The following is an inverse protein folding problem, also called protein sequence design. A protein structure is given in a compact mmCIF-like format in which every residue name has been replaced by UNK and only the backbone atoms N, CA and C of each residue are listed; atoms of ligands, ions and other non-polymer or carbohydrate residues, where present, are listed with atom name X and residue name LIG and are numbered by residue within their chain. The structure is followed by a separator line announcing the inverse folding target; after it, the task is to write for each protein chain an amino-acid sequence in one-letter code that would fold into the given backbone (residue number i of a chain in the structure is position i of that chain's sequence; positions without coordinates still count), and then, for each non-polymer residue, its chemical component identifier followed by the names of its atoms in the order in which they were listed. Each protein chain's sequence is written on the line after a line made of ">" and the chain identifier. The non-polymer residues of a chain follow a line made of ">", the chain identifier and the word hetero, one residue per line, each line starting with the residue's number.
data_IF_909744519865
#
_entry.id   IF_909744519865
#
_cell.length_a   1.000
_cell.length_b   1.000
_cell.length_c   1.000
_cell.angle_alpha   90.00
_cell.angle_beta   90.00
_cell.angle_gamma   90.00
#
_symmetry.space_group_name_H-M   'P 1'
#
loop_
_entity.id
_entity.type
_entity.pdbx_description
1 polymer ?
#
# COMPACT_ATOMS: atom_id res chain seq x y z
N UNK A 1 56.86 -8.94 80.02
CA UNK A 1 56.81 -8.09 78.99
C UNK A 1 56.31 -8.84 78.01
N UNK A 2 55.24 -9.43 77.37
CA UNK A 2 54.76 -10.15 76.09
C UNK A 2 53.84 -9.28 75.51
N UNK A 3 54.73 -8.87 73.99
CA UNK A 3 53.76 -8.07 73.18
C UNK A 3 52.99 -8.94 72.15
N UNK A 4 51.69 -8.83 72.35
CA UNK A 4 50.86 -9.52 70.99
C UNK A 4 50.27 -8.44 70.06
N UNK A 5 50.99 -9.13 69.08
CA UNK A 5 51.00 -8.23 67.68
C UNK A 5 49.65 -9.10 67.01
N UNK A 6 48.50 -8.00 66.91
CA UNK A 6 47.13 -8.30 65.91
C UNK A 6 47.47 -8.19 64.14
N UNK A 7 47.49 -9.53 63.53
CA UNK A 7 47.37 -8.87 62.51
C UNK A 7 46.05 -8.80 61.89
N UNK A 8 45.63 -7.80 61.16
CA UNK A 8 44.42 -7.71 60.40
C UNK A 8 44.40 -8.53 59.19
N UNK A 9 43.93 -9.08 58.85
CA UNK A 9 43.60 -9.85 57.67
C UNK A 9 42.31 -9.02 56.84
N UNK A 10 42.54 -8.06 55.93
CA UNK A 10 41.99 -7.72 54.88
C UNK A 10 40.96 -8.47 54.14
N UNK A 11 40.01 -8.76 53.81
CA UNK A 11 39.31 -9.85 53.01
C UNK A 11 38.74 -9.07 51.80
N UNK A 12 39.39 -8.75 50.59
CA UNK A 12 39.39 -8.29 49.52
C UNK A 12 37.69 -8.92 49.19
N UNK A 13 36.58 -8.19 49.48
CA UNK A 13 35.16 -8.91 48.03
C UNK A 13 35.44 -8.59 46.98
N UNK A 14 35.53 -9.66 46.13
CA UNK A 14 35.42 -9.56 44.63
C UNK A 14 33.94 -9.49 44.44
N UNK A 15 33.88 -8.24 44.21
CA UNK A 15 31.83 -7.91 43.62
C UNK A 15 31.63 -8.64 41.76
N UNK A 16 31.56 -9.76 41.94
CA UNK A 16 31.64 -10.56 40.82
C UNK A 16 29.94 -9.75 40.23
N UNK A 17 30.36 -8.94 39.46
CA UNK A 17 29.95 -7.78 38.34
C UNK A 17 28.69 -9.26 37.26
N UNK A 18 27.50 -9.43 37.77
CA UNK A 18 27.28 -10.82 36.60
C UNK A 18 27.06 -9.62 35.23
N UNK A 19 27.74 -10.80 34.65
CA UNK A 19 28.26 -10.50 32.97
C UNK A 19 26.71 -10.68 32.52
N UNK A 20 25.90 -9.79 31.66
CA UNK A 20 24.81 -9.61 31.38
C UNK A 20 24.63 -10.56 29.93
N UNK A 21 24.54 -11.84 30.48
CA UNK A 21 24.31 -12.68 29.26
C UNK A 21 24.25 -11.97 27.98
N UNK A 22 25.19 -11.80 26.63
CA UNK A 22 24.85 -11.40 25.58
C UNK A 22 23.14 -12.11 25.05
N UNK A 23 22.27 -11.77 25.03
CA UNK A 23 20.79 -12.23 24.66
C UNK A 23 21.43 -13.19 23.44
N UNK A 24 21.53 -13.81 23.07
CA UNK A 24 21.63 -15.19 21.82
C UNK A 24 20.04 -14.62 20.96
N UNK A 25 20.80 -14.41 19.43
CA UNK A 25 20.13 -13.71 18.94
C UNK A 25 18.88 -14.55 18.37
N UNK A 26 17.67 -14.56 19.40
CA UNK A 26 15.92 -15.17 19.79
C UNK A 26 15.55 -13.86 19.12
N UNK A 27 13.82 -13.80 18.23
CA UNK A 27 13.61 -13.01 18.18
C UNK A 27 12.39 -12.51 19.07
N UNK A 28 11.98 -11.39 19.61
CA UNK A 28 11.12 -11.27 21.15
C UNK A 28 10.05 -10.02 20.72
N UNK A 29 8.80 -11.42 20.87
CA UNK A 29 7.46 -10.36 20.60
C UNK A 29 7.53 -8.91 21.60
N UNK A 30 8.11 -8.91 22.70
CA UNK A 30 7.97 -7.74 23.22
C UNK A 30 8.58 -6.81 22.72
N UNK A 31 9.57 -6.74 22.02
CA UNK A 31 10.93 -5.62 21.28
C UNK A 31 9.60 -5.41 20.46
N UNK A 32 9.43 -5.75 19.23
CA UNK A 32 8.25 -5.94 17.87
C UNK A 32 7.13 -4.93 18.62
N UNK A 33 6.23 -5.50 19.54
CA UNK A 33 5.43 -4.84 20.24
C UNK A 33 5.53 -3.37 20.61
N UNK A 34 6.83 -3.27 21.12
CA UNK A 34 7.24 -2.06 21.88
C UNK A 34 7.75 -1.25 20.26
N UNK A 35 8.25 -1.24 19.42
CA UNK A 35 8.79 -0.62 18.29
C UNK A 35 7.21 -0.43 17.36
N UNK A 36 6.23 -1.16 17.25
CA UNK A 36 5.17 -0.79 16.67
C UNK A 36 3.95 -0.07 17.67
N UNK A 37 4.08 -0.10 18.51
CA UNK A 37 3.45 0.54 19.92
C UNK A 37 4.12 2.35 19.55
N UNK A 38 5.40 2.38 19.24
CA UNK A 38 5.89 3.65 19.53
C UNK A 38 5.60 4.43 17.60
N UNK A 39 5.61 2.95 17.05
CA UNK A 39 5.53 4.08 15.04
C UNK A 39 3.78 4.01 15.46
N UNK A 40 3.19 3.58 15.73
CA UNK A 40 1.89 3.30 16.00
C UNK A 40 0.70 4.99 17.08
N UNK A 41 2.09 5.49 17.81
CA UNK A 41 1.72 6.53 18.73
C UNK A 41 0.70 7.88 17.76
N UNK A 42 0.26 8.63 18.59
CA UNK A 42 -0.18 9.96 17.80
C UNK A 42 1.06 10.76 17.53
N UNK A 43 2.39 10.26 18.42
CA UNK A 43 3.63 11.06 18.15
C UNK A 43 4.32 11.35 16.99
N UNK A 44 3.80 10.41 15.92
CA UNK A 44 4.19 9.73 14.59
C UNK A 44 3.00 10.52 14.11
N UNK A 45 1.95 10.88 14.08
CA UNK A 45 0.82 11.56 13.43
C UNK A 45 0.44 10.78 12.21
N UNK A 46 0.51 9.36 12.59
CA UNK A 46 -0.29 8.68 11.44
C UNK A 46 1.45 8.61 9.88
N UNK A 47 2.00 8.68 9.99
CA UNK A 47 2.78 8.72 9.04
C UNK A 47 3.18 8.94 7.79
N UNK A 48 2.18 9.87 7.54
CA UNK A 48 1.77 10.03 6.02
C UNK A 48 3.06 10.48 5.29
N UNK A 49 3.03 9.80 3.91
CA UNK A 49 3.76 10.19 3.31
C UNK A 49 4.57 11.49 2.48
N UNK A 50 5.84 12.04 2.39
CA UNK A 50 6.13 13.45 2.13
C UNK A 50 5.28 14.33 3.53
N UNK A 51 5.11 13.69 4.65
CA UNK A 51 4.53 14.91 5.56
C UNK A 51 5.29 15.48 6.54
N UNK A 52 5.31 16.91 6.97
CA UNK A 52 6.42 17.23 7.76
C UNK A 52 6.73 16.04 8.81
N UNK A 53 6.03 15.42 9.53
CA UNK A 53 6.43 14.04 10.53
C UNK A 53 7.46 13.32 9.68
N UNK A 54 7.89 13.46 8.67
CA UNK A 54 8.71 12.34 7.73
C UNK A 54 10.06 12.62 8.56
N UNK A 55 11.02 13.91 9.08
CA UNK A 55 12.51 13.48 9.38
C UNK A 55 11.96 13.04 10.62
N UNK A 56 10.95 12.90 11.46
CA UNK A 56 10.87 12.33 12.85
C UNK A 56 11.14 10.65 12.63
N UNK A 57 9.88 10.28 11.73
CA UNK A 57 9.36 8.86 11.23
C UNK A 57 11.51 8.15 11.17
N UNK A 58 11.61 8.62 9.84
CA UNK A 58 12.61 7.83 9.35
C UNK A 58 13.99 8.09 9.89
N UNK A 59 14.08 9.31 10.44
CA UNK A 59 15.18 9.19 12.19
C UNK A 59 14.90 7.83 13.03
N UNK A 60 13.91 7.76 13.66
CA UNK A 60 13.74 6.94 14.96
C UNK A 60 13.65 5.29 14.08
N UNK A 61 13.24 5.58 12.54
CA UNK A 61 13.58 3.82 12.21
C UNK A 61 15.19 3.62 11.73
N UNK A 62 16.13 4.87 11.63
CA UNK A 62 17.76 4.39 11.32
C UNK A 62 18.11 4.60 12.68
N UNK A 63 17.52 5.21 13.45
CA UNK A 63 18.30 4.90 15.20
C UNK A 63 18.21 3.77 15.94
N UNK A 64 16.80 2.72 15.39
CA UNK A 64 16.59 1.31 15.85
C UNK A 64 17.49 0.39 14.81
N UNK A 65 17.45 0.66 14.06
CA UNK A 65 18.19 -0.17 12.64
C UNK A 65 20.24 -0.03 12.81
N UNK A 66 20.56 1.45 13.46
CA UNK A 66 21.62 1.29 14.16
C UNK A 66 21.83 0.57 15.16
N UNK A 67 20.80 0.72 16.19
CA UNK A 67 21.24 -0.45 17.36
C UNK A 67 21.07 -1.52 17.01
N UNK A 68 20.21 -2.12 16.29
CA UNK A 68 20.43 -3.26 15.80
C UNK A 68 21.77 -3.88 15.63
N UNK A 69 22.72 -3.04 15.41
CA UNK A 69 23.84 -3.48 14.84
C UNK A 69 24.44 -3.24 13.10
N UNK A 70 23.72 -2.83 12.39
CA UNK A 70 24.03 -2.99 11.22
C UNK A 70 24.44 -1.71 10.88
N UNK A 71 24.94 -1.88 9.30
CA UNK A 71 25.90 -0.75 8.93
C UNK A 71 24.48 0.54 7.75
N UNK A 72 24.74 1.86 7.78
CA UNK A 72 24.07 2.68 6.62
C UNK A 72 23.97 1.88 5.42
N UNK A 73 22.87 1.58 4.84
CA UNK A 73 22.51 0.72 3.27
C UNK A 73 21.83 2.56 1.91
N UNK A 74 22.00 3.33 2.73
CA UNK A 74 21.38 4.50 1.87
C UNK A 74 22.40 5.17 0.72
N UNK A 75 21.99 6.41 0.28
CA UNK A 75 22.78 7.04 -0.64
C UNK A 75 24.20 7.39 0.01
N UNK A 76 25.12 7.67 -0.69
CA UNK A 76 26.51 8.17 -0.97
C UNK A 76 26.24 9.63 -0.68
N UNK A 77 26.52 10.08 0.33
CA UNK A 77 26.79 11.67 0.37
C UNK A 77 27.97 12.16 0.76
N UNK A 78 29.11 13.07 0.07
CA UNK A 78 30.13 13.28 0.04
C UNK A 78 31.56 12.07 0.83
N UNK A 79 31.13 11.27 -0.16
CA UNK A 79 31.42 9.59 0.42
C UNK A 79 31.50 9.13 1.39
N UNK A 80 30.60 9.54 2.14
CA UNK A 80 30.17 8.47 3.20
C UNK A 80 28.71 7.92 2.87
N UNK A 81 28.11 6.75 3.25
CA UNK A 81 27.33 6.22 2.63
C UNK A 81 26.03 6.62 4.36
N UNK A 82 25.18 7.17 3.65
CA UNK A 82 23.61 7.49 4.77
C UNK A 82 22.83 5.98 4.93
N UNK A 83 22.05 6.78 6.28
CA UNK A 83 20.85 5.80 6.47
C UNK A 83 19.42 5.74 5.39
N UNK A 84 19.46 6.94 4.57
CA UNK A 84 18.31 7.66 3.74
C UNK A 84 18.86 7.29 2.39
N UNK A 85 17.91 7.12 1.21
CA UNK A 85 17.89 6.83 -0.18
C UNK A 85 16.96 7.70 -0.78
N UNK A 86 17.12 9.10 -0.94
CA UNK A 86 16.40 9.73 -1.78
C UNK A 86 15.15 9.32 -2.84
N UNK A 87 14.02 9.22 -2.77
CA UNK A 87 12.86 8.85 -3.53
C UNK A 87 11.97 9.88 -4.13
N UNK A 88 11.89 10.60 -5.60
CA UNK A 88 11.25 11.21 -6.62
C UNK A 88 9.67 10.92 -6.44
N UNK A 89 8.86 11.23 -5.93
CA UNK A 89 7.40 10.94 -6.09
C UNK A 89 6.84 12.08 -6.70
N UNK A 90 5.46 12.07 -7.69
CA UNK A 90 4.51 12.70 -7.83
C UNK A 90 3.39 12.27 -7.04
N UNK A 91 3.35 13.34 -6.59
CA UNK A 91 2.08 13.32 -5.80
C UNK A 91 1.39 14.68 -6.80
N UNK A 92 -0.35 13.75 -6.25
CA UNK A 92 -1.34 14.97 -6.93
C UNK A 92 -2.22 14.92 -6.15
N UNK A 93 -2.88 16.16 -5.90
CA UNK A 93 -4.18 16.99 -5.09
C UNK A 93 -5.16 17.10 -6.10
N UNK A 94 -6.36 16.85 -5.59
CA UNK A 94 -8.02 17.31 -6.30
C UNK A 94 -8.03 18.92 -5.83
N UNK A 95 -8.02 20.12 -6.42
CA UNK A 95 -8.30 21.52 -6.34
C UNK A 95 -9.67 21.36 -6.66
N UNK A 96 -10.25 22.37 -5.26
CA UNK A 96 -11.71 22.31 -4.92
C UNK A 96 -12.53 21.01 -5.05
N UNK A 97 -14.35 21.24 -5.23
CA UNK A 97 -15.19 19.54 -5.26
C UNK A 97 -14.90 19.35 -6.42
N UNK A 98 -14.69 17.80 -7.03
CA UNK A 98 -14.72 17.06 -8.27
C UNK A 98 -16.16 17.46 -8.72
N UNK A 99 -17.13 17.50 -9.91
CA UNK A 99 -18.04 17.81 -10.32
C UNK A 99 -17.94 16.42 -11.06
N UNK A 100 -18.96 15.46 -10.51
CA UNK A 100 -19.17 14.29 -11.40
C UNK A 100 -20.58 13.95 -11.63
N UNK A 101 -21.25 13.19 -12.38
CA UNK A 101 -22.40 13.20 -12.66
C UNK A 101 -22.36 11.48 -13.37
N UNK A 102 -23.53 10.56 -13.26
CA UNK A 102 -23.99 9.38 -13.92
C UNK A 102 -25.10 9.86 -15.28
N UNK A 103 -25.43 9.73 -16.20
CA UNK A 103 -26.15 9.87 -16.87
C UNK A 103 -26.79 8.00 -17.36
N UNK A 104 -28.18 8.47 -16.68
CA UNK A 104 -28.83 6.92 -16.78
C UNK A 104 -30.13 7.30 -17.75
N UNK A 105 -29.82 7.10 -19.22
CA UNK A 105 -31.06 7.10 -20.23
C UNK A 105 -31.53 8.62 -20.06
N UNK A 106 -30.60 9.71 -19.45
CA UNK A 106 -31.39 11.02 -19.57
C UNK A 106 -31.84 11.57 -18.53
N UNK A 107 -32.06 10.80 -17.19
CA UNK A 107 -31.61 11.05 -15.97
C UNK A 107 -30.16 11.38 -15.15
N UNK A 108 -29.98 12.48 -14.89
CA UNK A 108 -28.63 12.69 -14.57
C UNK A 108 -28.33 12.66 -12.96
N UNK A 109 -27.38 12.01 -12.53
CA UNK A 109 -27.42 11.73 -10.96
C UNK A 109 -25.97 12.39 -10.59
N UNK A 110 -25.82 13.57 -10.03
CA UNK A 110 -25.01 13.83 -9.25
C UNK A 110 -24.05 12.98 -8.12
N UNK A 111 -22.84 12.64 -8.50
CA UNK A 111 -22.38 11.69 -7.39
C UNK A 111 -21.32 13.22 -6.41
N UNK A 112 -21.25 12.46 -5.21
CA UNK A 112 -20.53 13.31 -3.77
C UNK A 112 -19.35 12.59 -3.78
N UNK A 113 -18.47 13.14 -4.23
CA UNK A 113 -16.80 12.91 -3.34
C UNK A 113 -16.87 12.22 -2.34
N UNK A 114 -16.62 10.76 -2.01
CA UNK A 114 -16.33 10.23 -0.70
C UNK A 114 -17.46 9.40 -0.08
N UNK A 115 -18.25 10.12 -0.47
CA UNK A 115 -19.88 9.57 -0.29
C UNK A 115 -20.51 8.05 -1.12
N UNK A 116 -20.45 8.82 -2.22
CA UNK A 116 -21.42 7.95 -3.73
C UNK A 116 -20.14 7.20 -4.23
N UNK A 117 -19.54 8.00 -4.47
CA UNK A 117 -17.93 7.23 -5.01
C UNK A 117 -16.47 8.08 -4.06
N UNK A 118 -15.67 7.30 -4.85
CA UNK A 118 -13.82 8.29 -4.50
C UNK A 118 -13.02 7.85 -5.54
N UNK A 119 -13.05 9.09 -6.16
CA UNK A 119 -12.15 9.42 -7.89
C UNK A 119 -10.85 10.11 -6.64
N UNK A 120 -9.81 9.15 -7.12
CA UNK A 120 -8.58 9.69 -7.07
C UNK A 120 -8.06 10.91 -8.02
N UNK A 121 -7.06 11.45 -7.33
CA UNK A 121 -6.19 12.78 -8.03
C UNK A 121 -5.51 11.95 -8.82
N UNK A 122 -5.62 12.59 -10.58
CA UNK A 122 -5.05 11.88 -11.20
C UNK A 122 -3.63 11.71 -11.30
N UNK A 123 -2.71 10.61 -11.63
CA UNK A 123 -1.25 9.95 -11.59
C UNK A 123 -0.68 9.86 -12.90
N UNK A 124 -1.45 10.20 -14.16
CA UNK A 124 -0.81 10.29 -15.25
C UNK A 124 0.06 11.61 -15.59
N UNK A 125 0.15 12.65 -14.46
CA UNK A 125 0.76 13.95 -14.61
C UNK A 125 -0.22 14.81 -15.73
N UNK A 126 -1.62 14.67 -15.45
CA UNK A 126 -2.57 15.68 -15.96
C UNK A 126 -2.82 16.53 -14.65
N UNK A 127 -3.12 17.86 -15.21
CA UNK A 127 -3.51 18.90 -14.31
C UNK A 127 -4.36 19.61 -14.15
N UNK A 128 -5.82 18.65 -15.15
CA UNK A 128 -7.44 18.31 -15.03
C UNK A 128 -7.17 17.13 -15.32
N UNK A 129 -8.82 16.46 -15.12
CA UNK A 129 -9.88 15.50 -15.65
C UNK A 129 -10.85 16.26 -16.29
N UNK A 130 -11.44 15.64 -17.69
CA UNK A 130 -12.42 16.40 -18.26
C UNK A 130 -13.03 15.54 -19.52
N UNK A 131 -14.12 14.40 -18.57
CA UNK A 131 -14.66 13.18 -19.16
C UNK A 131 -15.89 13.46 -19.31
N UNK A 132 -16.24 13.84 -20.78
CA UNK A 132 -18.13 13.96 -20.67
C UNK A 132 -18.81 12.55 -21.45
N UNK A 133 -19.74 12.42 -20.65
CA UNK A 133 -20.58 11.42 -21.31
C UNK A 133 -19.60 9.74 -22.00
N UNK A 134 -18.43 9.69 -20.88
CA UNK A 134 -17.85 8.41 -21.59
C UNK A 134 -18.84 6.69 -21.19
N UNK A 135 -19.14 5.84 -21.98
CA UNK A 135 -20.14 4.54 -21.91
C UNK A 135 -19.21 4.36 -20.79
N UNK A 136 -20.22 3.45 -20.09
CA UNK A 136 -19.23 2.61 -18.84
C UNK A 136 -19.55 0.93 -19.58
N UNK A 137 -18.99 0.55 -18.65
CA UNK A 137 -18.89 -1.25 -19.46
C UNK A 137 -18.00 -1.95 -18.46
N UNK A 138 -18.75 -2.85 -17.56
CA UNK A 138 -18.61 -3.97 -16.69
C UNK A 138 -17.95 -5.06 -17.54
N UNK A 139 -16.34 -4.94 -17.03
CA UNK A 139 -15.54 -5.84 -17.42
C UNK A 139 -15.15 -7.31 -16.71
N UNK A 140 -16.40 -7.50 -15.34
CA UNK A 140 -16.39 -8.48 -14.57
C UNK A 140 -14.82 -7.84 -13.45
N UNK A 141 -13.63 -8.56 -13.52
CA UNK A 141 -12.61 -8.53 -12.59
C UNK A 141 -11.71 -7.98 -13.61
N UNK A 142 -11.13 -7.45 -15.04
CA UNK A 142 -10.82 -6.85 -15.59
C UNK A 142 -9.31 -7.58 -15.72
N UNK A 143 -9.52 -8.91 -15.77
CA UNK A 143 -8.10 -10.21 -15.43
C UNK A 143 -7.35 -9.93 -16.97
N UNK A 144 -6.56 -9.54 -17.36
CA UNK A 144 -5.61 -10.66 -18.43
C UNK A 144 -4.79 -11.46 -18.31
N UNK A 145 -4.88 -12.59 -17.82
CA UNK A 145 -3.58 -13.33 -17.50
C UNK A 145 -3.68 -14.95 -18.42
N UNK A 146 -2.75 -14.45 -19.65
CA UNK A 146 -2.56 -15.54 -20.16
C UNK A 146 -2.22 -16.94 -19.96
N UNK A 147 -1.27 -16.74 -19.01
CA UNK A 147 -0.90 -18.10 -18.47
C UNK A 147 -1.81 -18.78 -17.18
N UNK A 148 -2.80 -18.10 -17.09
CA UNK A 148 -3.79 -19.00 -16.67
C UNK A 148 -5.20 -19.19 -17.55
N UNK A 149 -5.17 -18.97 -18.88
CA UNK A 149 -6.06 -19.19 -19.74
C UNK A 149 -7.30 -17.89 -19.34
N UNK A 150 -7.16 -17.06 -19.01
CA UNK A 150 -7.93 -15.69 -18.68
C UNK A 150 -7.76 -14.84 -19.29
N UNK A 151 -8.62 -14.25 -19.86
CA UNK A 151 -8.99 -12.97 -20.52
C UNK A 151 -10.34 -11.88 -20.38
N UNK A 152 -10.73 -11.18 -19.49
CA UNK A 152 -11.80 -10.91 -19.16
C UNK A 152 -12.36 -9.55 -20.27
N UNK A 153 -11.72 -9.11 -20.86
CA UNK A 153 -11.59 -8.13 -22.15
C UNK A 153 -12.08 -8.66 -23.61
N UNK A 154 -11.79 -10.23 -24.02
CA UNK A 154 -11.91 -11.41 -24.63
C UNK A 154 -11.54 -9.94 -26.36
N UNK A 155 -10.81 -9.16 -26.19
CA UNK A 155 -10.14 -8.18 -27.08
C UNK A 155 -11.09 -7.13 -27.73
N UNK A 156 -12.18 -7.02 -26.71
CA UNK A 156 -13.03 -5.95 -27.39
C UNK A 156 -12.23 -4.53 -26.84
N UNK A 157 -12.81 -3.48 -28.03
CA UNK A 157 -11.64 -2.26 -27.56
C UNK A 157 -12.33 -1.28 -26.29
N UNK A 158 -11.83 -1.21 -25.66
CA UNK A 158 -11.56 -0.59 -24.24
C UNK A 158 -11.89 1.15 -24.92
N UNK A 159 -11.05 1.81 -25.46
CA UNK A 159 -10.70 2.98 -26.07
C UNK A 159 -12.23 3.73 -26.04
N UNK A 160 -12.30 5.11 -24.88
CA UNK A 160 -12.95 5.94 -24.44
C UNK A 160 -13.97 5.31 -23.98
N UNK A 161 -13.89 4.51 -23.25
CA UNK A 161 -14.53 3.81 -22.03
C UNK A 161 -14.13 3.57 -20.70
N UNK A 162 -15.22 3.83 -19.50
CA UNK A 162 -15.21 3.77 -18.43
C UNK A 162 -14.96 2.20 -18.23
N UNK A 163 -14.08 1.47 -17.80
CA UNK A 163 -14.38 0.30 -17.08
C UNK A 163 -15.11 -0.13 -15.73
N UNK A 164 -15.59 -0.87 -15.36
CA UNK A 164 -16.54 -1.33 -14.23
C UNK A 164 -16.05 -2.56 -13.76
N UNK A 165 -15.44 -2.72 -12.79
CA UNK A 165 -14.47 -3.62 -12.12
C UNK A 165 -14.75 -3.78 -10.71
N UNK A 166 -15.04 -5.25 -10.60
CA UNK A 166 -14.69 -6.05 -9.13
C UNK A 166 -13.15 -5.98 -8.76
N UNK A 167 -13.11 -6.25 -7.26
CA UNK A 167 -12.12 -5.94 -6.91
C UNK A 167 -11.63 -7.68 -6.09
N UNK A 168 -10.29 -8.05 -6.04
CA UNK A 168 -10.02 -9.11 -5.99
C UNK A 168 -9.57 -10.23 -6.96
N UNK A 169 -9.46 -11.41 -6.48
CA UNK A 169 -9.24 -12.42 -8.23
C UNK A 169 -10.92 -12.70 -8.37
N UNK A 170 -10.70 -13.63 -9.67
CA UNK A 170 -12.01 -13.98 -10.37
C UNK A 170 -12.62 -15.67 -9.29
N UNK A 171 -11.74 -15.71 -8.25
CA UNK A 171 -11.88 -17.47 -7.77
C UNK A 171 -11.73 -17.11 -6.45
N UNK A 172 -11.96 -15.49 -5.87
CA UNK A 172 -12.40 -15.14 -4.46
C UNK A 172 -13.47 -15.74 -4.12
N UNK A 173 -14.74 -15.82 -4.65
CA UNK A 173 -15.76 -15.98 -4.21
C UNK A 173 -16.03 -17.40 -5.13
N UNK A 174 -15.69 -17.95 -5.30
CA UNK A 174 -15.55 -19.32 -6.30
C UNK A 174 -16.40 -20.48 -5.19
N UNK A 175 -16.70 -21.44 -5.38
CA UNK A 175 -17.83 -22.41 -4.45
C UNK A 175 -16.83 -23.35 -5.24
N UNK A 176 -16.52 -24.55 -4.34
CA UNK A 176 -15.97 -26.08 -4.71
C UNK A 176 -17.13 -26.06 -5.90
N UNK A 177 -16.00 -26.92 -6.77
CA UNK A 177 -15.98 -27.27 -7.96
C UNK A 177 -16.74 -26.33 -9.29
N UNK A 178 -16.63 -24.97 -9.06
CA UNK A 178 -16.52 -24.10 -10.19
C UNK A 178 -15.06 -24.27 -10.60
N UNK A 179 -15.00 -24.02 -11.85
CA UNK A 179 -14.07 -24.19 -13.05
C UNK A 179 -13.14 -23.13 -12.25
N UNK A 180 -13.47 -21.75 -12.13
CA UNK A 180 -12.46 -21.04 -11.81
C UNK A 180 -11.27 -21.18 -10.37
N UNK A 181 -12.21 -21.88 -9.52
CA UNK A 181 -11.82 -22.49 -8.29
C UNK A 181 -10.28 -22.88 -7.95
N UNK A 182 -9.35 -22.09 -7.48
CA UNK A 182 -8.20 -22.28 -7.32
C UNK A 182 -7.47 -22.12 -8.51
N UNK A 183 -7.79 -21.15 -10.00
CA UNK A 183 -6.90 -20.54 -10.80
C UNK A 183 -5.95 -19.20 -10.22
N UNK A 184 -6.83 -18.73 -9.56
CA UNK A 184 -5.46 -17.69 -8.73
C UNK A 184 -5.04 -18.18 -7.53
N UNK A 185 -5.70 -17.13 -6.31
CA UNK A 185 -4.79 -17.35 -5.30
C UNK A 185 -6.18 -17.66 -3.80
N UNK A 186 -7.41 -18.01 -4.58
CA UNK A 186 -8.46 -18.36 -3.32
C UNK A 186 -8.92 -17.14 -2.85
N UNK A 187 -8.66 -17.45 -1.63
CA UNK A 187 -8.87 -16.13 -0.44
C UNK A 187 -7.44 -15.38 -0.41
N UNK A 188 -6.81 -15.95 -1.22
CA UNK A 188 -5.34 -15.48 -1.01
C UNK A 188 -4.87 -14.42 -2.24
N UNK A 189 -5.04 -12.84 -1.73
CA UNK A 189 -5.34 -11.83 -3.05
C UNK A 189 -4.24 -12.16 -3.92
N UNK A 190 -3.99 -12.69 -5.33
CA UNK A 190 -3.24 -12.29 -5.78
C UNK A 190 -2.65 -10.63 -6.92
N UNK A 191 -1.64 -11.24 -7.01
CA UNK A 191 -1.03 -9.76 -8.08
C UNK A 191 -2.29 -8.90 -9.06
N UNK A 192 -3.39 -9.83 -9.31
CA UNK A 192 -4.38 -10.15 -10.24
C UNK A 192 -5.64 -8.67 -9.76
N UNK A 193 -5.94 -9.47 -8.09
CA UNK A 193 -6.75 -9.53 -7.47
C UNK A 193 -6.40 -7.84 -6.68
N UNK A 194 -5.60 -6.92 -7.18
CA UNK A 194 -5.03 -5.91 -6.80
C UNK A 194 -5.69 -4.88 -7.39
N UNK A 195 -6.38 -3.59 -6.25
CA UNK A 195 -6.62 -2.29 -7.30
C UNK A 195 -5.77 -1.65 -8.00
N UNK A 196 -4.55 -1.87 -7.47
CA UNK A 196 -3.10 -0.90 -8.72
C UNK A 196 -3.58 -1.72 -9.73
N UNK A 197 -3.62 -3.01 -9.84
CA UNK A 197 -3.43 -3.76 -11.23
C UNK A 197 -4.35 -3.57 -11.92
N UNK A 198 -6.02 -3.07 -11.20
CA UNK A 198 -7.31 -2.83 -12.37
C UNK A 198 -6.69 -1.71 -13.21
N UNK A 199 -6.05 -0.65 -12.17
CA UNK A 199 -5.99 0.63 -13.16
C UNK A 199 -5.10 0.10 -14.33
N UNK A 200 -3.82 -0.70 -14.12
CA UNK A 200 -2.53 -0.47 -15.06
C UNK A 200 -3.17 -1.36 -15.93
N UNK A 201 -4.13 -2.19 -15.78
CA UNK A 201 -4.51 -2.85 -16.81
C UNK A 201 -5.23 -2.68 -17.62
N UNK A 202 -6.46 -1.50 -16.90
CA UNK A 202 -7.36 -0.34 -18.21
C UNK A 202 -6.68 0.32 -18.80
N UNK A 203 -5.48 0.71 -18.27
CA UNK A 203 -4.24 1.73 -18.80
C UNK A 203 -3.79 0.85 -20.80
N UNK A 204 -3.52 -0.20 -19.53
CA UNK A 204 -3.09 -0.79 -21.00
C UNK A 204 -4.18 -1.45 -22.07
N UNK A 205 -5.28 -1.43 -21.52
CA UNK A 205 -6.39 -1.70 -22.60
C UNK A 205 -7.14 -0.49 -23.15
N UNK A 206 -5.99 0.31 -23.63
CA UNK A 206 -6.67 1.93 -23.79
C UNK A 206 -8.27 2.53 -23.20
N UNK A 207 -8.27 2.17 -22.13
CA UNK A 207 -9.67 2.69 -21.50
C UNK A 207 -9.21 4.01 -20.86
N UNK A 208 -10.38 4.71 -20.70
CA UNK A 208 -10.28 6.01 -20.56
C UNK A 208 -10.21 6.58 -19.05
N UNK A 209 -10.64 5.58 -18.40
CA UNK A 209 -10.90 5.29 -16.52
C UNK A 209 -11.76 4.04 -15.90
N UNK A 210 -11.46 3.94 -15.00
CA UNK A 210 -12.08 2.66 -14.09
C UNK A 210 -12.67 2.98 -12.66
N UNK A 211 -13.87 2.30 -12.73
CA UNK A 211 -14.78 2.00 -11.55
C UNK A 211 -14.22 0.86 -10.88
N UNK A 212 -14.02 0.95 -9.63
CA UNK A 212 -13.88 -0.36 -8.95
C UNK A 212 -15.42 -0.15 -8.00
N UNK A 213 -15.60 -1.47 -8.11
CA UNK A 213 -16.92 -1.89 -6.82
C UNK A 213 -16.46 -2.09 -5.61
N UNK A 214 -16.73 -1.30 -4.77
CA UNK A 214 -16.29 -1.80 -3.32
C UNK A 214 -17.15 -2.83 -2.75
N UNK A 215 -16.51 -3.52 -1.79
CA UNK A 215 -17.36 -4.49 -0.92
C UNK A 215 -16.37 -4.79 -0.14
N UNK A 216 -16.45 -4.41 1.11
CA UNK A 216 -15.42 -5.17 2.12
C UNK A 216 -15.13 -5.95 2.26
N UNK A 217 -15.72 -7.49 2.19
CA UNK A 217 -15.10 -8.73 2.10
C UNK A 217 -14.17 -8.92 0.77
N UNK A 218 -14.21 -8.62 0.13
CA UNK A 218 -13.06 -8.69 -1.62
C UNK A 218 -11.98 -8.18 -1.33
N UNK A 219 -12.29 -6.30 -0.72
CA UNK A 219 -11.10 -5.26 -0.92
C UNK A 219 -10.68 -5.83 1.05
N UNK A 220 -10.70 -6.35 1.92
CA UNK A 220 -10.53 -6.66 3.14
C UNK A 220 -10.48 -5.37 3.99
N UNK A 221 -11.17 -4.42 3.54
CA UNK A 221 -11.61 -3.21 4.89
C UNK A 221 -12.23 -2.75 4.58
N UNK A 222 -13.38 -1.73 5.17
CA UNK A 222 -14.46 -0.77 5.11
C UNK A 222 -13.80 0.46 4.13
N UNK A 223 -15.58 1.15 3.99
CA UNK A 223 -15.23 2.02 2.79
C UNK A 223 -15.01 3.43 3.28
N UNK A 224 -14.76 3.43 4.51
CA UNK A 224 -13.70 4.72 5.21
C UNK A 224 -12.33 4.36 5.04
N UNK A 225 -11.82 3.47 4.83
CA UNK A 225 -10.10 3.36 4.40
C UNK A 225 -10.50 3.74 2.87
N UNK A 226 -11.04 3.43 1.74
CA UNK A 226 -11.00 3.66 0.27
C UNK A 226 -11.69 5.07 0.80
N UNK A 227 -12.43 5.68 1.43
CA UNK A 227 -12.65 7.42 1.43
C UNK A 227 -11.24 8.02 1.70
N UNK A 228 -10.63 7.81 2.74
CA UNK A 228 -9.27 8.06 3.28
C UNK A 228 -8.59 7.92 2.11
N UNK A 229 -7.94 6.93 2.03
CA UNK A 229 -6.99 6.91 0.89
C UNK A 229 -6.76 7.23 -0.44
N UNK A 230 -8.25 7.38 -0.91
CA UNK A 230 -8.56 7.85 -2.07
C UNK A 230 -8.95 8.92 -2.64
N UNK A 231 -9.76 10.17 -1.64
CA UNK A 231 -9.76 11.62 -1.57
C UNK A 231 -8.85 12.69 -0.88
N UNK A 232 -7.69 12.09 -0.49
CA UNK A 232 -6.49 12.48 -0.38
C UNK A 232 -5.61 12.73 -1.59
N UNK A 233 -4.52 13.52 -0.86
CA UNK A 233 -3.10 13.11 -2.50
C UNK A 233 -2.65 12.03 -2.57
N UNK A 234 -2.69 12.14 -3.53
CA UNK A 234 -1.86 10.34 -4.34
C UNK A 234 -0.10 10.63 -4.65
N UNK A 235 0.02 9.45 -4.39
CA UNK A 235 1.37 9.39 -4.92
C UNK A 235 1.81 8.36 -5.83
N UNK A 236 2.54 8.37 -6.58
CA UNK A 236 3.22 7.57 -7.38
C UNK A 236 4.99 7.44 -7.48
N UNK A 237 5.67 6.83 -8.32
CA UNK A 237 6.94 7.16 -8.75
C UNK A 237 6.81 8.07 -9.90
N UNK A 238 7.52 8.85 -9.98
CA UNK A 238 7.95 9.43 -11.07
C UNK A 238 8.27 8.79 -11.98
N UNK A 239 7.50 8.61 -13.07
CA UNK A 239 7.62 7.73 -14.51
C UNK A 239 7.86 8.96 -15.84
N UNK A 240 8.70 8.30 -16.77
CA UNK A 240 8.89 8.67 -17.75
C UNK A 240 7.51 8.93 -18.54
N UNK A 241 6.09 8.23 -18.79
CA UNK A 241 5.11 8.11 -19.43
C UNK A 241 4.16 7.31 -18.45
N UNK A 242 4.01 8.08 -17.45
CA UNK A 242 2.70 7.65 -16.45
C UNK A 242 1.42 7.17 -17.00
N UNK A 243 1.40 7.76 -18.07
CA UNK A 243 0.10 7.38 -19.25
C UNK A 243 -0.32 5.71 -19.16
N UNK A 244 0.85 5.29 -19.62
CA UNK A 244 1.07 3.98 -19.56
C UNK A 244 0.77 2.68 -18.46
N UNK A 245 0.54 3.59 -16.92
CA UNK A 245 0.09 2.78 -15.87
C UNK A 245 -1.28 3.32 -15.24
N UNK A 246 -1.90 4.61 -15.55
CA UNK A 246 -2.79 5.28 -15.10
C UNK A 246 -3.91 6.00 -16.61
N UNK A 247 -4.67 5.57 -16.01
CA UNK A 247 -5.78 6.37 -16.91
C UNK A 247 -6.36 7.64 -16.63
N UNK A 248 -6.92 8.03 -17.17
CA UNK A 248 -7.82 9.88 -16.35
C UNK A 248 -8.64 9.62 -15.75
N UNK A 249 -9.43 8.52 -15.52
CA UNK A 249 -10.13 8.35 -14.22
C UNK A 249 -10.13 7.42 -13.59
N UNK A 250 -9.00 7.69 -12.36
CA UNK A 250 -9.42 6.33 -11.41
C UNK A 250 -10.69 6.04 -10.02
N UNK A 251 -11.17 5.07 -10.15
CA UNK A 251 -12.33 6.07 -8.66
C UNK A 251 -12.80 4.30 -8.53
N UNK A 252 -13.64 4.47 -7.20
CA UNK A 252 -14.55 3.67 -6.57
C UNK A 252 -15.58 3.80 -6.16
N UNK A 253 -16.55 3.21 -6.48
CA UNK A 253 -17.90 3.28 -6.17
C UNK A 253 -18.24 2.39 -4.94
N UNK A 254 -19.60 2.33 -4.34
CA UNK A 254 -20.01 1.47 -3.02
C UNK A 254 -20.99 0.64 -3.75
N UNK A 255 -21.06 -0.57 -3.58
CA UNK A 255 -22.45 -1.45 -3.87
C UNK A 255 -23.36 -1.19 -3.67
N UNK A 256 -23.88 -0.50 -3.15
CA UNK A 256 -25.27 -0.16 -3.03
C UNK A 256 -25.62 0.82 -4.60
N UNK A 257 -25.15 1.86 -4.57
CA UNK A 257 -25.23 2.17 -5.90
C UNK A 257 -24.69 1.65 -7.07
N UNK A 258 -23.46 0.62 -7.03
CA UNK A 258 -23.33 -0.10 -8.46
C UNK A 258 -24.31 -0.93 -8.67
N UNK A 259 -24.94 -1.57 -7.45
CA UNK A 259 -26.24 -2.49 -7.65
C UNK A 259 -27.67 -1.40 -8.51
N UNK A 260 -27.54 -0.04 -7.75
CA UNK A 260 -28.36 0.44 -8.51
C UNK A 260 -28.13 0.91 -9.93
N UNK A 261 -26.91 0.57 -10.42
CA UNK A 261 -26.23 1.17 -11.54
C UNK A 261 -26.61 0.03 -12.31
N UNK A 262 -26.24 -1.50 -12.34
CA UNK A 262 -26.97 -2.97 -12.73
C UNK A 262 -28.16 -2.74 -12.95
N UNK A 263 -28.74 -2.53 -12.15
CA UNK A 263 -30.44 -2.15 -12.31
C UNK A 263 -31.20 -1.48 -13.38
N UNK A 264 -30.92 -0.09 -13.36
CA UNK A 264 -30.95 0.59 -14.67
C UNK A 264 -30.64 0.01 -15.43
N UNK A 265 -29.62 -0.26 -15.75
CA UNK A 265 -28.92 -1.09 -17.01
C UNK A 265 -29.85 -2.57 -17.33
N UNK A 266 -31.23 -2.91 -16.67
CA UNK A 266 -31.80 -4.35 -16.46
C UNK A 266 -31.00 -5.22 -16.53
N UNK A 267 -29.81 -5.22 -15.58
CA UNK A 267 -29.11 -5.93 -14.75
C UNK A 267 -29.01 -6.26 -13.32
N UNK A 268 -28.71 -7.36 -13.17
CA UNK A 268 -28.52 -8.23 -11.55
C UNK A 268 -26.79 -8.24 -11.28
N UNK A 269 -26.53 -7.11 -10.27
CA UNK A 269 -24.82 -7.13 -9.90
C UNK A 269 -24.15 -8.56 -9.15
N UNK A 270 -25.54 -8.84 -8.56
CA UNK A 270 -25.20 -10.75 -8.18
C UNK A 270 -24.85 -11.83 -9.47
N UNK A 271 -25.78 -11.71 -10.33
CA UNK A 271 -25.77 -12.82 -11.37
C UNK A 271 -24.56 -12.42 -12.34
N UNK A 272 -24.15 -10.87 -11.95
CA UNK A 272 -23.04 -10.30 -13.49
C UNK A 272 -21.89 -10.93 -12.47
N UNK A 273 -21.54 -10.88 -11.42
CA UNK A 273 -20.56 -11.47 -10.14
C UNK A 273 -20.17 -12.38 -10.65
N UNK A 274 -21.61 -13.66 -10.35
CA UNK A 274 -21.57 -14.81 -10.38
C UNK A 274 -21.11 -15.14 -12.55
N UNK A 275 -21.43 -14.72 -13.03
CA UNK A 275 -21.23 -14.39 -14.80
C UNK A 275 -19.36 -14.58 -14.98
N UNK A 276 -18.94 -12.86 -14.15
CA UNK A 276 -17.42 -12.95 -14.17
C UNK A 276 -17.02 -13.97 -13.99
N UNK A 277 -17.20 -14.73 -12.95
CA UNK A 277 -16.10 -15.96 -12.51
C UNK A 277 -16.31 -16.93 -13.94
N UNK A 278 -16.73 -17.01 -15.10
CA UNK A 278 -16.39 -17.71 -16.04
C UNK A 278 -15.08 -17.48 -16.91
N UNK A 279 -14.36 -18.47 -17.22
CA UNK A 279 -13.76 -17.82 -18.53
C UNK A 279 -14.20 -17.36 -19.99
N UNK A 280 -15.61 -18.34 -19.86
CA UNK A 280 -16.07 -17.31 -20.91
C UNK A 280 -17.29 -16.53 -20.98
N UNK A 281 -17.09 -15.75 -19.98
CA UNK A 281 -17.75 -14.06 -19.69
C UNK A 281 -16.95 -13.05 -20.51
N UNK A 282 -17.93 -12.18 -21.09
CA UNK A 282 -17.50 -11.26 -22.27
C UNK A 282 -17.90 -9.60 -21.16
N UNK A 283 -17.28 -8.82 -21.68
CA UNK A 283 -17.62 -7.25 -21.13
C UNK A 283 -19.21 -7.00 -21.82
N UNK A 284 -20.38 -6.34 -20.67
CA UNK A 284 -21.04 -6.20 -20.72
C UNK A 284 -21.31 -4.83 -20.58
N UNK A 285 -21.90 -4.05 -21.46
CA UNK A 285 -22.55 -2.60 -21.64
C UNK A 285 -23.36 -2.18 -20.88
N UNK A 286 -23.45 -1.08 -19.76
CA UNK A 286 -23.77 -0.27 -19.03
C UNK A 286 -24.49 0.47 -19.76
N UNK A 287 -26.06 0.60 -19.11
CA UNK A 287 -27.05 1.91 -20.19
C UNK A 287 -26.58 3.20 -19.67
N UNK A 288 -25.65 3.65 -19.54
CA UNK A 288 -25.37 5.06 -18.36
C UNK A 288 -24.03 5.70 -19.03
N UNK A 289 -23.30 6.82 -18.74
CA UNK A 289 -22.23 7.44 -19.20
C UNK A 289 -21.78 7.81 -17.84
N UNK A 290 -20.67 8.28 -17.46
CA UNK A 290 -20.40 9.19 -16.30
C UNK A 290 -19.45 10.17 -17.49
N UNK A 291 -19.57 12.02 -16.48
CA UNK A 291 -19.21 13.10 -16.85
C UNK A 291 -17.83 13.68 -15.79
N UNK A 292 -17.43 13.57 -15.30
CA UNK A 292 -16.10 13.63 -14.52
C UNK A 292 -15.13 15.47 -14.69
N UNK A 293 -15.61 16.27 -14.18
CA UNK A 293 -14.82 17.31 -14.46
C UNK A 293 -14.19 18.34 -12.95
N UNK A 294 -12.81 18.26 -13.01
CA UNK A 294 -12.09 18.23 -11.39
C UNK A 294 -10.55 19.23 -11.94
N UNK A 295 -10.07 20.13 -11.31
CA UNK A 295 -8.62 20.53 -11.60
C UNK A 295 -7.99 19.70 -10.38
N UNK A 296 -6.73 19.46 -10.83
CA UNK A 296 -5.24 18.81 -10.06
C UNK A 296 -4.07 19.23 -10.15
N UNK A 297 -3.70 18.97 -8.60
CA UNK A 297 -2.34 19.59 -8.65
C UNK A 297 -1.03 18.10 -8.61
N UNK A 298 -0.21 18.35 -10.22
CA UNK A 298 0.56 17.19 -9.91
C UNK A 298 2.08 18.01 -9.63
N UNK A 299 2.83 17.66 -8.86
CA UNK A 299 3.60 17.90 -8.29
C UNK A 299 4.79 16.90 -8.04
N UNK A 300 6.07 17.20 -8.35
CA UNK A 300 7.37 16.19 -7.83
C UNK A 300 7.74 16.56 -5.98
N UNK A 301 7.87 15.75 -5.58
CA UNK A 301 8.08 16.06 -3.94
C UNK A 301 9.18 14.99 -3.99
N UNK A 302 9.76 15.08 -2.70
CA UNK A 302 11.05 13.97 -2.73
C UNK A 302 10.63 13.46 -0.95
N UNK A 303 11.13 12.32 -0.78
CA UNK A 303 10.45 11.56 0.40
C UNK A 303 11.82 10.41 0.80
N UNK A 304 12.02 9.66 1.71
CA UNK A 304 12.86 8.70 1.58
C UNK A 304 12.82 7.27 2.37
N UNK A 305 13.62 6.48 1.75
CA UNK A 305 13.28 5.45 2.38
C UNK A 305 15.16 5.00 3.14
N UNK A 306 14.70 3.97 4.27
CA UNK A 306 15.45 3.96 5.04
C UNK A 306 15.97 2.74 4.90
N UNK A 307 17.49 2.40 5.00
CA UNK A 307 17.84 1.29 4.47
C UNK A 307 19.43 0.90 5.24
N UNK A 308 19.25 0.15 5.92
CA UNK A 308 20.12 -0.87 7.11
C UNK A 308 20.65 -1.80 6.29
N UNK A 309 22.43 -2.32 6.18
CA UNK A 309 22.90 -3.22 5.55
C UNK A 309 23.97 -4.02 6.90
N UNK A 310 23.69 -5.41 6.28
CA UNK A 310 25.03 -6.04 6.89
C UNK A 310 25.69 -7.13 6.16
N UNK A 311 26.82 -6.44 5.72
CA UNK A 311 27.34 -7.08 4.41
C UNK A 311 27.90 -8.80 4.56
N UNK A 312 27.93 -9.40 3.37
CA UNK A 312 27.92 -10.92 3.82
C UNK A 312 29.46 -11.36 3.74
N UNK A 313 29.76 -12.43 4.44
CA UNK A 313 30.94 -12.52 4.32
C UNK A 313 31.42 -13.88 3.48
N UNK A 314 30.69 -14.09 2.61
CA UNK A 314 31.09 -15.15 1.02
C UNK A 314 31.21 -14.67 0.04
N UNK A 315 29.80 -13.78 -0.54
CA UNK A 315 29.21 -13.40 -1.38
C UNK A 315 28.61 -12.10 -1.30
N UNK A 316 29.47 -11.13 -0.75
CA UNK A 316 28.78 -10.05 -0.19
C UNK A 316 28.37 -8.81 -1.46
N UNK A 317 28.75 -9.40 -2.66
CA UNK A 317 28.02 -8.41 -3.97
C UNK A 317 26.41 -8.97 -4.40
N UNK A 318 26.38 -10.36 -3.74
CA UNK A 318 24.68 -10.92 -3.81
C UNK A 318 23.98 -9.93 -2.28
N UNK A 319 22.93 -9.89 -2.44
CA UNK A 319 21.85 -8.84 -1.36
C UNK A 319 20.20 -9.84 -1.80
N UNK A 320 20.00 -10.19 -0.61
CA UNK A 320 18.89 -10.27 -0.05
C UNK A 320 17.94 -9.30 0.73
N UNK A 321 17.36 -8.88 0.21
CA UNK A 321 16.61 -7.68 0.76
C UNK A 321 15.05 -8.13 1.53
N UNK A 322 15.13 -7.56 3.08
CA UNK A 322 13.71 -7.49 3.18
C UNK A 322 13.42 -5.86 3.26
N UNK A 323 12.03 -5.89 3.15
CA UNK A 323 11.38 -4.21 2.97
C UNK A 323 10.26 -4.80 4.18
N UNK A 324 9.85 -3.49 4.21
CA UNK A 324 8.25 -3.00 4.12
C UNK A 324 7.88 -1.54 4.48
N UNK A 325 6.89 -1.44 4.38
CA UNK A 325 7.08 0.78 4.16
C UNK A 325 6.39 0.77 5.76
N UNK A 326 7.08 2.27 5.98
CA UNK A 326 7.43 2.49 6.79
C UNK A 326 5.58 3.81 7.14
N UNK A 327 5.81 4.27 5.48
CA UNK A 327 4.36 5.34 5.39
C UNK A 327 3.06 5.08 5.32
N UNK A 328 2.15 5.51 6.11
CA UNK A 328 0.59 4.96 6.17
C UNK A 328 -0.05 6.87 5.90
N UNK A 329 -1.65 6.42 6.20
CA UNK A 329 -2.18 7.56 5.41
C UNK A 329 -2.44 9.16 5.99
N UNK A 330 -1.53 8.55 7.40
CA UNK A 330 -1.19 10.46 8.07
C UNK A 330 -2.98 10.88 8.77
N UNK A 331 -2.91 11.82 8.75
CA UNK A 331 -4.36 12.72 9.18
C UNK A 331 -5.17 12.80 7.95
N UNK A 332 -6.60 12.09 8.24
CA UNK A 332 -7.44 12.33 7.60
C UNK A 332 -8.82 13.20 8.30
N UNK A 333 -10.14 12.40 7.62
CA UNK A 333 -11.52 12.94 8.20
C UNK A 333 -11.64 12.43 9.59
N UNK A 334 -11.90 13.14 10.24
CA UNK A 334 -12.33 12.40 11.70
C UNK A 334 -13.09 11.28 11.56
N UNK A 335 -12.81 10.66 12.33
CA UNK A 335 -14.17 9.18 12.68
C UNK A 335 -14.86 9.34 13.60
N UNK A 336 -16.42 8.84 13.94
CA UNK A 336 -16.84 8.80 14.96
C UNK A 336 -16.38 9.14 16.10
N UNK A 337 -15.11 9.19 16.67
CA UNK A 337 -15.10 9.51 17.73
C UNK A 337 -14.27 10.64 17.71
N UNK A 338 -14.18 11.47 16.93
CA UNK A 338 -13.21 12.53 16.16
C UNK A 338 -11.69 12.10 16.58
N UNK A 339 -11.55 11.08 16.17
CA UNK A 339 -9.81 10.83 15.93
C UNK A 339 -9.82 11.10 14.35
N UNK A 340 -8.63 11.83 14.14
CA UNK A 340 -8.12 12.04 12.41
C UNK A 340 -6.70 11.14 12.27
N UNK A 341 -5.80 10.58 13.09
CA UNK A 341 -5.08 10.27 13.25
C UNK A 341 -5.09 8.54 12.54
N UNK A 342 -4.60 8.33 11.23
CA UNK A 342 -5.00 6.98 10.71
C UNK A 342 -3.21 6.05 11.39
N UNK A 343 -3.27 5.62 12.57
CA UNK A 343 -1.88 5.05 13.52
C UNK A 343 -1.33 3.92 12.38
N UNK A 344 -2.00 2.99 12.23
CA UNK A 344 -1.09 2.42 11.13
C UNK A 344 -0.28 1.23 11.88
N UNK A 345 -0.97 0.70 12.80
CA UNK A 345 -0.49 -0.22 13.70
C UNK A 345 -0.07 -1.77 13.14
N UNK A 346 -1.10 -2.07 12.15
CA UNK A 346 -0.56 -3.37 11.67
C UNK A 346 -0.56 -3.45 9.81
N UNK A 347 -0.60 -1.68 9.74
CA UNK A 347 -0.52 -1.59 7.77
C UNK A 347 0.46 -0.03 8.64
N UNK A 348 1.98 0.00 8.30
CA UNK A 348 2.56 -1.30 8.06
C UNK A 348 3.84 -1.32 9.61
N UNK A 349 3.18 -0.81 10.85
CA UNK A 349 4.09 -0.66 11.82
C UNK A 349 4.75 -2.18 12.29
N UNK A 350 3.59 -3.15 12.57
CA UNK A 350 4.10 -4.27 12.28
C UNK A 350 5.32 -4.72 11.30
N UNK A 351 4.99 -4.50 10.04
CA UNK A 351 6.25 -4.83 8.99
C UNK A 351 7.65 -4.09 9.21
N UNK A 352 7.63 -2.84 9.71
CA UNK A 352 8.85 -2.19 10.23
C UNK A 352 9.19 -2.57 11.66
N UNK A 353 8.72 -2.95 12.43
CA UNK A 353 8.99 -3.81 14.06
C UNK A 353 9.69 -4.95 13.42
N UNK A 354 8.96 -5.99 12.60
CA UNK A 354 9.59 -7.19 12.26
C UNK A 354 10.96 -6.72 11.37
N UNK A 355 10.75 -6.02 10.39
CA UNK A 355 12.04 -5.52 9.80
C UNK A 355 13.60 -4.98 10.41
N UNK A 356 13.32 -4.38 11.87
CA UNK A 356 14.02 -4.19 12.83
C UNK A 356 14.62 -5.08 13.71
N UNK A 357 13.91 -6.02 14.17
CA UNK A 357 13.91 -6.97 14.90
C UNK A 357 14.50 -8.38 14.13
N UNK A 358 14.12 -8.26 12.73
CA UNK A 358 15.02 -9.17 12.07
C UNK A 358 16.53 -9.12 11.39
N UNK A 359 16.63 -7.55 11.38
CA UNK A 359 18.56 -6.58 11.61
C UNK A 359 18.93 -7.14 12.62
N UNK A 360 18.66 -6.76 13.74
CA UNK A 360 19.05 -7.55 14.84
C UNK A 360 18.78 -8.75 15.30
N UNK A 361 18.34 -9.76 15.04
CA UNK A 361 18.66 -11.25 14.94
C UNK A 361 19.96 -11.52 14.23
N UNK A 362 19.91 -10.59 12.95
CA UNK A 362 20.92 -11.21 11.97
C UNK A 362 22.55 -10.63 12.31
N UNK A 363 22.18 -9.65 13.13
CA UNK A 363 23.48 -8.78 13.38
C UNK A 363 24.43 -9.93 14.78
N UNK A 364 23.32 -9.57 15.70
CA UNK A 364 23.66 -10.74 16.56
C UNK A 364 24.45 -12.11 16.19
N UNK A 365 23.85 -12.53 14.73
CA UNK A 365 24.02 -14.10 14.66
C UNK A 365 25.66 -14.12 13.98
N UNK A 366 26.05 -15.61 13.79
CA UNK A 366 27.47 -15.22 12.71
C UNK A 366 27.72 -14.46 11.70
N UNK A 367 26.65 -13.67 11.39
CA UNK A 367 27.01 -13.14 9.78
C UNK A 367 26.16 -13.87 8.86
N UNK A 368 25.63 -13.28 7.79
CA UNK A 368 25.48 -13.68 7.02
C UNK A 368 26.24 -14.40 6.04
N UNK A 369 26.05 -15.43 4.40
CA UNK A 369 26.91 -15.48 3.93
C UNK A 369 26.86 -14.36 2.31
N UNK A 370 25.38 -14.37 2.40
CA UNK A 370 25.42 -12.93 1.14
C UNK A 370 25.00 -11.64 2.09
N UNK A 371 25.19 -10.79 1.78
CA UNK A 371 24.74 -9.43 2.15
C UNK A 371 23.42 -9.42 2.40
N UNK A 372 22.49 -8.82 3.27
CA UNK A 372 21.56 -8.36 3.93
C UNK A 372 20.73 -7.21 4.19
N UNK A 373 20.07 -6.70 3.21
CA UNK A 373 19.58 -4.98 3.02
C UNK A 373 17.84 -5.55 3.78
N UNK A 374 18.10 -4.36 4.86
CA UNK A 374 17.21 -3.79 5.56
C UNK A 374 16.14 -2.59 5.09
N UNK A 375 14.99 -2.53 4.52
CA UNK A 375 14.99 -1.66 3.81
C UNK A 375 13.55 -1.10 4.27
N UNK A 376 13.15 -0.27 4.93
CA UNK A 376 11.62 0.39 5.16
C UNK A 376 11.31 1.50 3.86
N UNK A 377 10.49 1.11 3.25
CA UNK A 377 10.22 1.99 1.67
C UNK A 377 9.41 2.85 1.84
N UNK A 378 9.01 4.25 1.40
CA UNK A 378 8.17 5.27 1.70
C UNK A 378 6.86 4.69 0.20
N UNK A 379 5.87 5.66 0.10
CA UNK A 379 5.04 5.78 -1.06
C UNK A 379 4.44 4.43 -1.74
#
# INVERSE_FOLDING_TARGET
>A
MRTTRWLLATALLTAAVPALAASTGSFSTQRLSNVDKALSSDAFQGRGTAAPIEPTVIKYIADQLRAAGVQPGGDVVNGQRTWFQKVPLLQSEIVGTPEISLNENGTVLSLRQGTDLAVLAPLNGANRVDIQNAPLVFVGYGVDAPERGWNDFKGEDMHGKILVELVNDPDFEAQPGEAVAGKFGGKAMTYYGRWTYKYQEAARQGALGVILIHETAPASYGWEVVQNSNTNAQFDIVRENPGATHTELESWIQRPLAAQLFERSGLDLDKAKVAARSSTFRPIPLKATLSAHYAARPQVIESHNVAGILPGKKYPDETIIYSAHWDHLGNGKPDATGDRIYNGAVDNGTGVSELIEQARVFAAGPGPDRSVLFLAVTG
#
